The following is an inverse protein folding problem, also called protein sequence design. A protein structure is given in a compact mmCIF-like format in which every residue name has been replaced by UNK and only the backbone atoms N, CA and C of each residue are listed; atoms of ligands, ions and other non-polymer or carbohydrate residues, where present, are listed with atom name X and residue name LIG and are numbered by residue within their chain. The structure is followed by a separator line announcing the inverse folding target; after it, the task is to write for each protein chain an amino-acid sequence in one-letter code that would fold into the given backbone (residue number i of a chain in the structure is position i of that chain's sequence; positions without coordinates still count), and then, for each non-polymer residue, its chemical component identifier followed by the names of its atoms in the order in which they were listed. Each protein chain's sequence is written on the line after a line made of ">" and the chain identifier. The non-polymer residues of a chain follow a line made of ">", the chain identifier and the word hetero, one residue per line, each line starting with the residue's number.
data_IF_517882230135
#
_entry.id   IF_517882230135
#
_cell.length_a   1.000
_cell.length_b   1.000
_cell.length_c   1.000
_cell.angle_alpha   90.00
_cell.angle_beta   90.00
_cell.angle_gamma   90.00
#
_symmetry.space_group_name_H-M   'P 1'
#
loop_
_entity.id
_entity.type
_entity.pdbx_description
1 polymer ?
#
# COMPACT_ATOMS: atom_id res chain seq x y z
N UNK A 1 56.87 -21.07 30.37
CA UNK A 1 56.60 -21.98 29.64
C UNK A 1 55.16 -21.64 29.39
N UNK A 2 55.01 -21.03 28.23
CA UNK A 2 53.52 -20.27 27.86
C UNK A 2 52.84 -21.63 26.81
N UNK A 3 51.59 -21.79 27.65
CA UNK A 3 50.69 -22.64 26.35
C UNK A 3 49.22 -22.68 26.85
N UNK A 4 48.60 -21.63 26.83
CA UNK A 4 47.10 -22.06 26.62
C UNK A 4 46.65 -21.56 25.62
N UNK A 5 45.75 -22.98 25.69
CA UNK A 5 44.83 -22.94 24.51
C UNK A 5 43.42 -22.62 25.21
N UNK A 6 42.74 -21.92 23.98
CA UNK A 6 41.13 -21.83 24.46
C UNK A 6 40.66 -21.20 22.48
N UNK A 7 40.25 -22.09 22.22
CA UNK A 7 38.83 -22.55 22.13
C UNK A 7 38.17 -22.10 21.61
N UNK A 8 38.07 -21.93 19.90
CA UNK A 8 36.30 -21.62 19.02
C UNK A 8 35.40 -21.03 19.29
N UNK A 9 34.92 -19.83 19.04
CA UNK A 9 33.14 -19.52 19.28
C UNK A 9 32.72 -19.82 17.46
N UNK A 10 32.33 -20.68 17.00
CA UNK A 10 31.10 -20.66 16.00
C UNK A 10 30.32 -19.90 16.67
N UNK A 11 30.03 -18.59 15.80
CA UNK A 11 29.05 -17.81 16.22
C UNK A 11 28.20 -18.38 14.79
N UNK A 12 26.96 -18.71 15.52
CA UNK A 12 25.70 -19.66 14.40
C UNK A 12 25.26 -17.85 14.05
N UNK A 13 25.39 -17.45 12.87
CA UNK A 13 24.32 -16.18 11.93
C UNK A 13 23.03 -17.02 11.60
N UNK A 14 22.14 -17.15 12.79
CA UNK A 14 20.67 -17.14 12.21
C UNK A 14 20.51 -16.29 10.96
N UNK A 15 19.81 -16.82 9.93
CA UNK A 15 19.26 -15.41 9.00
C UNK A 15 18.00 -15.47 9.72
N UNK A 16 17.68 -14.21 10.31
CA UNK A 16 16.79 -13.58 10.38
C UNK A 16 15.95 -13.31 9.11
N UNK A 17 14.58 -14.43 8.91
CA UNK A 17 13.69 -14.16 8.23
C UNK A 17 13.24 -13.45 7.91
N UNK A 18 13.58 -12.02 8.03
CA UNK A 18 12.62 -11.15 8.36
C UNK A 18 11.18 -11.53 7.09
N UNK A 19 9.94 -11.79 8.03
CA UNK A 19 8.39 -12.05 7.95
C UNK A 19 8.30 -10.89 6.92
N UNK A 20 8.03 -11.05 5.21
CA UNK A 20 7.54 -9.73 4.69
C UNK A 20 6.50 -9.58 5.24
N UNK A 21 6.38 -7.86 4.98
CA UNK A 21 5.03 -6.84 5.64
C UNK A 21 4.06 -7.24 4.82
N UNK A 22 3.49 -8.67 4.78
CA UNK A 22 2.67 -8.63 4.73
C UNK A 22 0.99 -8.05 4.22
N UNK A 23 0.88 -7.42 3.29
CA UNK A 23 -0.03 -6.66 2.94
C UNK A 23 -0.65 -4.72 3.59
N UNK A 24 0.06 -4.10 3.73
CA UNK A 24 -0.62 -2.96 3.65
C UNK A 24 -1.80 -2.49 2.48
N UNK A 25 -1.87 -3.41 2.04
CA UNK A 25 -3.09 -3.72 0.85
C UNK A 25 -4.31 -4.92 1.15
N UNK A 26 -5.13 -4.45 1.96
CA UNK A 26 -6.12 -5.56 2.26
C UNK A 26 -7.38 -4.86 1.37
N UNK A 27 -7.10 -6.02 -0.24
CA UNK A 27 -8.27 -5.84 -1.44
C UNK A 27 -9.13 -7.15 -1.44
N UNK A 28 -10.28 -6.96 -2.03
CA UNK A 28 -11.01 -8.34 -2.02
C UNK A 28 -10.23 -8.29 -3.46
N UNK A 29 -10.69 -9.70 -4.09
CA UNK A 29 -9.97 -9.63 -5.84
C UNK A 29 -11.03 -9.41 -6.54
N UNK A 30 -12.09 -8.95 -6.66
CA UNK A 30 -13.23 -7.99 -7.60
C UNK A 30 -13.07 -6.93 -7.41
N UNK A 31 -12.38 -5.90 -6.68
CA UNK A 31 -11.93 -4.97 -6.07
C UNK A 31 -10.63 -4.66 -6.72
N UNK A 32 -10.02 -3.89 -8.01
CA UNK A 32 -9.09 -3.29 -8.80
C UNK A 32 -8.71 -1.96 -7.73
N UNK A 33 -7.47 -2.07 -7.84
CA UNK A 33 -6.76 -0.62 -7.35
C UNK A 33 -5.59 -0.40 -8.53
N UNK A 34 -5.87 0.68 -8.49
CA UNK A 34 -4.64 1.65 -9.77
C UNK A 34 -4.00 3.12 -9.41
N UNK A 35 -3.61 3.49 -9.97
CA UNK A 35 -3.16 4.82 -9.85
C UNK A 35 -2.65 5.55 -11.16
N UNK A 36 -2.78 7.12 -10.84
CA UNK A 36 -2.80 8.44 -12.08
C UNK A 36 -2.10 9.10 -11.27
N UNK A 37 -0.88 10.11 -12.36
CA UNK A 37 -0.75 11.07 -11.81
C UNK A 37 -0.31 12.45 -12.86
N UNK A 38 -1.79 12.44 -13.14
CA UNK A 38 -1.50 13.64 -14.74
C UNK A 38 -0.65 14.53 -14.10
N UNK A 39 0.18 15.74 -14.54
CA UNK A 39 0.58 16.94 -14.51
C UNK A 39 -0.35 17.85 -14.69
N UNK A 40 -0.83 18.76 -14.08
CA UNK A 40 -1.55 19.56 -13.97
C UNK A 40 -0.85 21.49 -14.15
N UNK A 41 0.45 21.39 -14.44
CA UNK A 41 1.39 22.82 -14.93
C UNK A 41 1.84 23.18 -13.48
N UNK A 42 1.10 23.32 -12.37
CA UNK A 42 2.22 22.93 -11.08
C UNK A 42 2.83 22.05 -10.35
N UNK A 43 2.24 20.90 -11.07
CA UNK A 43 2.90 19.73 -10.12
C UNK A 43 1.82 18.38 -10.41
N UNK A 44 2.42 17.44 -10.20
CA UNK A 44 1.33 16.12 -10.46
C UNK A 44 0.22 15.82 -9.41
N UNK A 45 -1.06 15.55 -9.74
CA UNK A 45 -2.02 14.69 -8.78
C UNK A 45 -2.16 13.62 -8.48
N UNK A 46 -1.87 13.57 -7.46
CA UNK A 46 -1.71 11.61 -7.57
C UNK A 46 -3.48 11.41 -6.75
N UNK A 47 -3.42 10.04 -7.42
CA UNK A 47 -4.93 9.53 -7.77
C UNK A 47 -4.52 8.26 -7.83
N UNK A 48 -5.95 7.92 -6.44
CA UNK A 48 -5.84 6.47 -6.22
C UNK A 48 -7.05 5.76 -7.20
N UNK A 49 -7.26 4.69 -8.25
CA UNK A 49 -8.67 4.68 -8.94
C UNK A 49 -8.95 3.38 -8.16
N UNK A 50 -9.87 2.96 -7.99
CA UNK A 50 -10.68 1.97 -6.98
C UNK A 50 -11.86 1.84 -8.24
N UNK A 51 -11.77 -0.02 -8.92
CA UNK A 51 -12.63 -0.48 -9.54
C UNK A 51 -13.64 -1.51 -8.70
N UNK A 52 -14.94 -0.89 -8.80
CA UNK A 52 -15.59 -2.16 -8.02
C UNK A 52 -16.31 -2.86 -8.78
N UNK A 53 -15.90 -4.11 -8.88
CA UNK A 53 -16.72 -5.52 -9.83
C UNK A 53 -17.06 -6.27 -8.96
N UNK A 54 -16.92 -6.18 -7.99
CA UNK A 54 -17.96 -6.83 -6.45
C UNK A 54 -19.43 -6.71 -6.71
N UNK A 55 -20.35 -8.09 -6.32
CA UNK A 55 -21.65 -7.75 -6.21
C UNK A 55 -22.18 -7.00 -5.12
N UNK A 56 -21.48 -6.68 -4.63
CA UNK A 56 -21.71 -5.65 -3.50
C UNK A 56 -21.05 -3.95 -3.73
N UNK A 57 -21.22 -3.21 -2.33
CA UNK A 57 -20.10 -2.15 -2.38
C UNK A 57 -19.73 -2.22 -1.41
N UNK A 58 -18.30 -1.55 -1.58
CA UNK A 58 -17.11 -2.02 -0.53
C UNK A 58 -17.14 -0.31 -0.02
N UNK A 59 -16.57 -0.42 1.15
CA UNK A 59 -15.74 0.82 1.88
C UNK A 59 -14.00 0.57 2.16
N UNK A 60 -13.52 1.35 1.68
CA UNK A 60 -12.33 1.75 1.28
C UNK A 60 -11.31 2.40 2.25
N UNK A 61 -10.48 2.47 2.70
CA UNK A 61 -9.50 3.52 3.38
C UNK A 61 -8.45 3.56 2.27
N UNK A 62 -7.92 4.47 1.78
CA UNK A 62 -6.79 5.70 0.41
C UNK A 62 -5.89 6.06 1.74
N UNK A 63 -4.84 5.89 1.28
CA UNK A 63 -3.66 6.64 1.67
C UNK A 63 -1.93 6.61 0.20
N UNK A 64 -1.62 6.86 0.20
CA UNK A 64 -0.22 6.51 -0.15
C UNK A 64 1.07 6.60 0.37
N UNK A 65 2.53 6.31 -0.24
CA UNK A 65 3.86 6.60 0.47
C UNK A 65 3.82 8.27 0.80
N UNK A 66 3.75 8.81 -0.46
CA UNK A 66 3.37 10.66 -0.42
C UNK A 66 2.46 10.97 0.87
N UNK A 67 1.40 11.18 0.35
CA UNK A 67 0.51 11.39 2.10
C UNK A 67 -0.23 10.06 2.47
N UNK A 68 0.26 10.19 3.77
CA UNK A 68 -0.24 9.02 4.71
C UNK A 68 -1.04 9.08 4.99
N UNK A 69 -2.06 10.19 5.21
CA UNK A 69 -3.70 10.66 5.51
C UNK A 69 -4.37 9.67 4.73
N UNK A 70 -5.12 9.01 5.81
CA UNK A 70 -6.24 8.15 5.23
C UNK A 70 -7.74 8.59 4.90
N UNK A 71 -8.12 8.44 3.41
CA UNK A 71 -9.35 8.96 3.42
C UNK A 71 -10.52 7.83 3.10
N UNK A 72 -11.64 8.15 3.74
CA UNK A 72 -12.85 7.29 3.70
C UNK A 72 -13.36 7.13 2.47
N UNK A 73 -13.52 6.34 1.39
CA UNK A 73 -14.43 5.81 0.05
C UNK A 73 -15.10 5.36 0.26
N UNK A 74 -16.53 5.33 -0.07
CA UNK A 74 -17.36 4.13 -0.72
C UNK A 74 -17.42 4.28 -1.99
N UNK A 75 -17.51 3.05 -2.36
CA UNK A 75 -17.44 2.59 -4.14
C UNK A 75 -18.72 1.22 -3.98
N UNK A 76 -19.97 2.04 -4.84
CA UNK A 76 -20.55 1.06 -5.06
C UNK A 76 -20.54 0.20 -6.07
N UNK A 77 -21.18 -0.97 -6.24
CA UNK A 77 -20.97 -2.42 -6.93
C UNK A 77 -21.23 -1.58 -8.47
N UNK A 78 -20.14 -2.30 -8.97
CA UNK A 78 -19.97 -2.07 -10.96
C UNK A 78 -19.44 -0.47 -10.51
N UNK A 79 -19.09 0.12 -9.65
CA UNK A 79 -18.24 1.59 -9.69
C UNK A 79 -17.08 1.61 -9.66
N UNK A 80 -16.63 2.89 -10.32
CA UNK A 80 -14.99 3.43 -10.74
C UNK A 80 -15.60 4.89 -9.48
N UNK A 81 -14.54 4.94 -8.39
CA UNK A 81 -14.19 6.11 -7.81
C UNK A 81 -12.81 6.34 -8.37
N UNK A 82 -12.39 7.79 -8.18
CA UNK A 82 -10.86 8.20 -8.25
C UNK A 82 -10.69 9.18 -6.77
N UNK A 83 -10.36 8.79 -6.24
CA UNK A 83 -9.40 9.88 -4.88
C UNK A 83 -8.26 10.34 -5.31
N UNK A 84 -8.41 11.41 -5.36
CA UNK A 84 -7.11 12.30 -5.35
C UNK A 84 -6.87 12.97 -3.57
N UNK A 85 -5.62 12.16 -3.82
CA UNK A 85 -4.45 12.07 -2.61
C UNK A 85 -3.64 13.16 -2.11
N UNK A 86 -3.00 14.06 -3.25
CA UNK A 86 -2.11 14.97 -3.09
C UNK A 86 -2.44 15.69 -4.64
N UNK A 87 -2.15 17.10 -4.02
CA UNK A 87 -2.40 17.70 -5.51
C UNK A 87 -0.74 18.75 -5.52
N UNK A 88 -0.62 19.32 -6.64
CA UNK A 88 1.09 19.85 -6.63
C UNK A 88 2.23 19.36 -6.28
N UNK A 89 2.31 17.65 -6.45
CA UNK A 89 3.27 17.46 -6.22
C UNK A 89 4.37 17.46 -6.94
N UNK A 90 5.79 17.52 -6.56
CA UNK A 90 6.79 17.39 -7.65
C UNK A 90 7.03 15.77 -8.42
N UNK A 91 6.62 14.97 -7.39
CA UNK A 91 7.11 13.57 -7.63
C UNK A 91 5.84 12.74 -8.79
N UNK A 92 6.40 12.70 -9.94
CA UNK A 92 5.40 11.70 -10.82
C UNK A 92 4.99 10.11 -10.36
N UNK A 93 5.70 9.51 -9.85
CA UNK A 93 5.52 8.45 -9.30
C UNK A 93 4.94 8.45 -7.60
N UNK A 94 4.49 7.43 -7.02
CA UNK A 94 3.24 7.07 -5.41
C UNK A 94 3.26 5.67 -5.76
N UNK A 95 3.15 4.97 -4.44
CA UNK A 95 2.88 3.90 -3.79
C UNK A 95 1.74 3.91 -3.31
N UNK A 96 0.23 3.35 -3.41
CA UNK A 96 -0.93 3.16 -2.67
C UNK A 96 -0.68 2.58 -1.93
N UNK A 97 -1.57 3.07 -0.99
CA UNK A 97 -2.31 1.90 0.27
C UNK A 97 -3.37 1.76 0.50
N UNK A 98 -4.26 0.92 0.45
CA UNK A 98 -5.62 0.96 0.60
C UNK A 98 -6.34 -0.36 0.94
N UNK A 99 -7.01 -0.56 2.28
CA UNK A 99 -7.80 -1.90 2.66
C UNK A 99 -9.06 -1.00 2.15
N UNK A 100 -10.05 -2.68 1.92
CA UNK A 100 -11.57 -2.35 1.82
C UNK A 100 -12.00 -3.75 1.87
N UNK A 101 -13.11 -3.59 2.37
CA UNK A 101 -14.06 -4.02 3.21
C UNK A 101 -15.46 -4.11 2.40
N UNK A 102 -16.05 -5.44 2.04
CA UNK A 102 -17.12 -5.65 1.16
C UNK A 102 -18.58 -4.97 2.52
N UNK A 103 -19.39 -4.37 1.37
CA UNK A 103 -20.72 -3.78 2.91
C UNK A 103 -21.49 -5.22 2.68
N UNK A 104 -22.28 -5.97 3.60
CA UNK A 104 -22.68 -7.07 3.88
C UNK A 104 -22.16 -7.77 4.20
N UNK A 105 -20.89 -8.85 4.27
CA UNK A 105 -19.90 -9.52 4.63
C UNK A 105 -20.74 -10.03 5.66
#
# INVERSE_FOLDING_TARGET
>A
MRFVLMLSLFALALPVFSRAQESENQVPDCLHVSKEAPYQGYGYTHIVVLENTCGQAARCQVATDVDPTRIAKRVAAGATERVATRRGSPASAFSPRVSCTLEGG
#
